data_IF_183791331579
#
_entry.id   IF_183791331579
#
_cell.length_a   1.000
_cell.length_b   1.000
_cell.length_c   1.000
_cell.angle_alpha   90.00
_cell.angle_beta   90.00
_cell.angle_gamma   90.00
#
_symmetry.space_group_name_H-M   'P 1'
#
loop_
_entity.id
_entity.type
_entity.pdbx_description
1 polymer ?
#
# COMPACT_ATOMS: atom_id res chain seq x y z
N UNK A 1 -50.09 28.86 -41.51
CA UNK A 1 -50.11 29.68 -40.33
C UNK A 1 -49.17 29.28 -39.49
N UNK A 2 -48.02 29.90 -39.14
CA UNK A 2 -47.00 29.54 -37.67
C UNK A 2 -47.78 30.52 -36.65
N UNK A 3 -47.82 29.80 -35.22
CA UNK A 3 -48.05 30.93 -34.40
C UNK A 3 -46.69 30.84 -33.58
N UNK A 4 -46.33 32.10 -33.75
CA UNK A 4 -44.87 32.52 -33.56
C UNK A 4 -45.00 33.31 -31.71
N UNK A 5 -44.76 31.67 -30.99
CA UNK A 5 -44.58 31.83 -29.47
C UNK A 5 -43.51 32.98 -28.81
N UNK A 6 -44.03 34.30 -29.14
CA UNK A 6 -43.44 35.82 -28.42
C UNK A 6 -42.62 35.27 -26.71
N UNK A 7 -41.23 34.91 -26.83
CA UNK A 7 -41.16 34.41 -25.17
C UNK A 7 -40.88 36.31 -24.84
N UNK A 8 -41.50 36.01 -23.80
CA UNK A 8 -41.27 36.85 -22.61
C UNK A 8 -39.99 36.98 -22.22
N UNK A 9 -39.58 38.67 -21.82
CA UNK A 9 -38.58 39.20 -21.82
C UNK A 9 -37.78 39.07 -20.50
N UNK A 10 -38.68 38.59 -19.72
CA UNK A 10 -38.09 37.85 -17.86
C UNK A 10 -37.33 36.45 -18.09
N UNK A 11 -37.89 35.68 -18.87
CA UNK A 11 -37.58 34.84 -19.19
C UNK A 11 -36.25 34.41 -20.13
N UNK A 12 -36.44 35.54 -21.35
CA UNK A 12 -34.93 35.48 -21.81
C UNK A 12 -33.74 35.56 -20.97
N UNK A 13 -33.38 36.77 -20.35
CA UNK A 13 -32.54 37.39 -19.16
C UNK A 13 -32.28 36.42 -17.98
N UNK A 14 -33.61 35.37 -17.78
CA UNK A 14 -33.22 34.44 -16.64
C UNK A 14 -32.22 33.59 -17.05
N UNK A 15 -32.90 33.00 -18.59
CA UNK A 15 -32.09 31.97 -19.93
C UNK A 15 -30.57 32.42 -19.86
N UNK A 16 -30.40 33.81 -20.23
CA UNK A 16 -28.84 34.19 -20.15
C UNK A 16 -27.83 34.45 -19.06
N UNK A 17 -28.56 34.61 -17.79
CA UNK A 17 -27.64 34.37 -16.92
C UNK A 17 -27.52 33.34 -16.16
N UNK A 18 -28.57 32.12 -16.72
CA UNK A 18 -28.60 30.76 -15.87
C UNK A 18 -26.82 30.44 -17.00
N UNK A 19 -26.82 30.89 -18.08
CA UNK A 19 -25.77 30.19 -19.02
C UNK A 19 -24.52 30.96 -18.80
N UNK A 20 -24.52 32.15 -18.14
CA UNK A 20 -23.42 32.71 -17.72
C UNK A 20 -23.05 32.07 -16.44
N UNK A 21 -23.94 31.44 -15.14
CA UNK A 21 -23.28 31.01 -14.39
C UNK A 21 -22.84 29.67 -14.87
N UNK A 22 -23.55 28.92 -15.32
CA UNK A 22 -23.22 27.57 -15.88
C UNK A 22 -21.51 27.79 -16.71
N UNK A 23 -21.27 28.66 -17.70
CA UNK A 23 -20.23 29.08 -18.27
C UNK A 23 -19.18 29.52 -16.97
N UNK A 24 -19.01 30.32 -16.24
CA UNK A 24 -18.32 30.81 -14.99
C UNK A 24 -17.92 29.13 -14.05
N UNK A 25 -18.94 28.17 -13.69
CA UNK A 25 -18.90 27.73 -13.41
C UNK A 25 -18.06 26.77 -13.64
N UNK A 26 -18.33 26.50 -15.07
CA UNK A 26 -17.05 25.65 -15.55
C UNK A 26 -16.05 25.67 -15.64
N UNK A 27 -15.61 27.57 -16.17
CA UNK A 27 -14.35 27.93 -15.78
C UNK A 27 -14.19 27.30 -14.67
N UNK A 28 -14.42 27.86 -13.36
CA UNK A 28 -14.03 27.57 -12.32
C UNK A 28 -13.36 26.15 -11.96
N UNK A 29 -14.41 24.96 -12.16
CA UNK A 29 -14.24 23.38 -12.48
C UNK A 29 -12.95 23.03 -12.84
N UNK A 30 -13.23 23.58 -14.53
CA UNK A 30 -11.25 23.33 -15.05
C UNK A 30 -10.31 23.91 -14.09
N UNK A 31 -10.15 25.06 -13.79
CA UNK A 31 -8.94 25.56 -13.19
C UNK A 31 -8.47 24.89 -12.04
N UNK A 32 -9.64 24.36 -11.42
CA UNK A 32 -9.57 23.50 -10.09
C UNK A 32 -9.13 22.10 -10.47
N UNK A 33 -9.61 21.29 -11.46
CA UNK A 33 -9.36 19.94 -11.58
C UNK A 33 -8.22 20.09 -12.36
N UNK A 34 -7.39 20.96 -13.06
CA UNK A 34 -6.21 21.32 -13.11
C UNK A 34 -5.19 20.74 -12.00
N UNK A 35 -5.40 22.25 -11.15
CA UNK A 35 -4.79 22.17 -9.76
C UNK A 35 -4.33 21.12 -8.98
N UNK A 36 -5.87 20.45 -9.47
CA UNK A 36 -5.91 19.07 -8.13
C UNK A 36 -5.14 17.69 -8.95
N UNK A 37 -5.28 17.64 -10.45
CA UNK A 37 -4.79 16.53 -11.21
C UNK A 37 -3.06 16.92 -10.84
N UNK A 38 -2.44 17.80 -11.17
CA UNK A 38 -0.77 18.21 -11.12
C UNK A 38 -0.41 17.80 -9.57
N UNK A 39 -1.26 18.44 -8.16
CA UNK A 39 -0.47 17.80 -7.49
C UNK A 39 -0.91 16.02 -7.57
N UNK A 40 -2.06 15.68 -7.96
CA UNK A 40 -1.98 14.45 -7.47
C UNK A 40 -1.40 13.56 -8.28
N UNK A 41 -0.83 13.60 -9.56
CA UNK A 41 0.46 13.31 -10.24
C UNK A 41 1.70 13.56 -9.31
N UNK A 42 1.93 14.43 -8.92
CA UNK A 42 3.31 14.70 -8.15
C UNK A 42 3.38 14.03 -6.88
N UNK A 43 2.10 13.75 -6.13
CA UNK A 43 2.03 12.89 -4.78
C UNK A 43 2.08 11.70 -4.96
N UNK A 44 1.60 10.90 -6.13
CA UNK A 44 1.35 9.71 -6.93
C UNK A 44 3.13 9.36 -7.40
N UNK A 45 3.62 10.26 -7.81
CA UNK A 45 5.41 9.81 -8.15
C UNK A 45 6.27 9.64 -7.36
N UNK A 46 5.86 10.57 -5.91
CA UNK A 46 6.86 10.45 -4.78
C UNK A 46 6.28 9.32 -3.75
N UNK A 47 5.48 8.54 -4.13
CA UNK A 47 4.22 7.12 -3.59
C UNK A 47 5.16 5.97 -3.94
N UNK A 48 5.25 6.35 -5.99
CA UNK A 48 5.97 5.80 -6.48
C UNK A 48 7.55 4.99 -6.34
N UNK A 49 8.21 5.94 -6.15
CA UNK A 49 9.42 5.75 -5.80
C UNK A 49 9.90 5.47 -4.09
N UNK A 50 8.55 5.80 -3.36
CA UNK A 50 9.04 5.33 -2.04
C UNK A 50 8.84 3.93 -1.89
N UNK A 51 7.76 2.97 -2.61
CA UNK A 51 7.37 1.87 -2.72
C UNK A 51 8.74 0.97 -3.75
N UNK A 52 9.11 1.67 -4.73
CA UNK A 52 10.48 1.22 -5.48
C UNK A 52 11.35 1.01 -4.20
N UNK A 53 11.82 1.87 -3.19
CA UNK A 53 12.61 2.14 -2.35
C UNK A 53 12.77 0.79 -0.84
N UNK A 54 11.78 0.92 -0.91
CA UNK A 54 11.36 0.08 0.15
C UNK A 54 10.89 -1.19 -0.90
N UNK A 55 10.67 -1.70 -1.98
CA UNK A 55 11.30 -3.21 -2.51
C UNK A 55 12.25 -3.40 -2.54
N UNK A 56 13.19 -2.46 -3.05
CA UNK A 56 14.43 -2.72 -3.35
C UNK A 56 15.04 -3.04 -2.05
N UNK A 57 14.99 -2.48 -0.74
CA UNK A 57 15.31 -2.64 0.66
C UNK A 57 14.90 -4.29 1.26
N UNK A 58 14.03 -4.43 0.56
CA UNK A 58 13.21 -5.92 0.77
C UNK A 58 13.69 -7.17 0.35
N UNK A 59 13.87 -6.58 -1.03
CA UNK A 59 14.65 -7.60 -1.97
C UNK A 59 16.37 -7.88 -1.32
N UNK A 60 16.59 -6.98 -0.93
CA UNK A 60 18.11 -6.71 -0.57
C UNK A 60 18.19 -8.06 1.12
N UNK A 61 17.34 -7.69 1.61
CA UNK A 61 17.22 -8.29 3.27
C UNK A 61 16.60 -9.86 2.68
N UNK A 62 15.83 -9.96 1.93
CA UNK A 62 15.38 -11.05 1.43
C UNK A 62 16.61 -12.19 1.05
N UNK A 63 17.72 -11.49 0.12
CA UNK A 63 18.79 -12.27 -0.56
C UNK A 63 19.69 -12.60 0.56
N UNK A 64 20.01 -11.35 1.90
CA UNK A 64 20.44 -11.63 3.06
C UNK A 64 20.16 -13.00 3.62
N UNK A 65 18.92 -13.27 3.66
CA UNK A 65 18.07 -14.02 4.44
C UNK A 65 18.87 -15.54 3.77
N UNK A 66 18.02 -15.25 2.40
CA UNK A 66 18.46 -16.39 1.50
C UNK A 66 19.84 -17.39 1.91
N UNK A 67 20.78 -16.51 1.86
CA UNK A 67 22.63 -16.75 1.57
C UNK A 67 22.47 -16.91 3.31
N UNK A 68 22.32 -16.15 4.45
CA UNK A 68 22.36 -17.07 5.88
C UNK A 68 21.67 -18.50 6.08
N UNK A 69 20.53 -18.56 5.21
CA UNK A 69 19.76 -19.89 5.56
C UNK A 69 20.68 -20.91 4.72
N UNK A 70 21.36 -20.72 3.43
CA UNK A 70 21.74 -21.64 2.77
C UNK A 70 23.54 -22.03 3.58
N UNK A 71 23.86 -20.48 4.21
CA UNK A 71 25.05 -21.15 4.78
C UNK A 71 25.16 -21.81 6.09
N UNK A 72 23.70 -22.22 6.91
CA UNK A 72 23.80 -23.33 7.55
C UNK A 72 23.88 -24.70 7.09
N UNK A 73 25.25 -25.16 7.04
CA UNK A 73 25.68 -26.77 7.23
C UNK A 73 25.86 -27.02 8.42
N UNK A 74 26.15 -28.56 7.85
CA UNK A 74 26.29 -29.03 8.79
C UNK A 74 27.57 -29.06 9.24
N UNK A 75 28.65 -28.46 8.53
CA UNK A 75 30.14 -28.72 8.75
C UNK A 75 29.96 -27.00 10.00
N UNK A 76 28.98 -25.51 9.59
CA UNK A 76 28.94 -24.93 10.69
C UNK A 76 28.51 -25.27 12.04
N UNK A 77 27.48 -26.59 12.05
CA UNK A 77 26.55 -26.74 13.42
C UNK A 77 27.92 -27.60 13.60
N UNK A 78 28.51 -28.53 13.40
CA UNK A 78 29.91 -29.23 14.06
C UNK A 78 30.70 -28.25 14.49
N UNK A 79 31.33 -27.48 13.90
CA UNK A 79 32.39 -25.96 14.26
C UNK A 79 31.52 -25.71 15.06
N UNK A 80 30.40 -25.00 15.29
CA UNK A 80 29.86 -24.40 16.93
C UNK A 80 29.66 -25.58 18.00
N UNK A 81 30.27 -26.70 17.64
CA UNK A 81 29.89 -27.95 19.14
C UNK A 81 28.69 -28.75 18.99
N UNK A 82 27.82 -28.56 18.17
CA UNK A 82 26.18 -28.77 17.75
C UNK A 82 26.87 -31.10 17.18
N UNK A 83 26.08 -31.88 17.72
CA UNK A 83 26.49 -33.15 17.43
C UNK A 83 25.17 -34.11 16.79
N UNK A 84 25.60 -35.22 16.16
CA UNK A 84 23.97 -35.93 15.47
C UNK A 84 23.64 -36.86 16.63
N UNK A 85 22.79 -36.64 17.49
CA UNK A 85 22.49 -37.41 18.02
C UNK A 85 21.43 -38.58 17.05
N UNK A 86 22.59 -39.55 18.00
CA UNK A 86 21.65 -40.88 17.61
C UNK A 86 20.69 -41.83 17.38
N UNK A 87 20.07 -41.39 19.11
CA UNK A 87 19.03 -41.82 20.10
C UNK A 87 17.95 -40.72 20.23
N UNK A 88 17.21 -40.06 19.39
CA UNK A 88 16.60 -38.60 19.88
C UNK A 88 16.06 -39.07 20.92
N UNK A 89 15.70 -38.69 22.20
CA UNK A 89 14.83 -38.62 23.15
C UNK A 89 14.02 -37.85 22.84
N UNK A 90 12.36 -38.38 22.63
CA UNK A 90 10.82 -37.48 21.74
C UNK A 90 10.66 -37.68 23.64
N UNK A 91 9.93 -36.33 23.52
CA UNK A 91 9.14 -36.15 24.83
C UNK A 91 7.59 -36.26 24.47
N UNK A 92 6.66 -37.22 24.97
CA UNK A 92 5.10 -37.00 24.57
C UNK A 92 4.65 -36.09 25.35
N UNK A 93 3.37 -35.16 24.41
CA UNK A 93 2.88 -34.61 25.14
C UNK A 93 1.73 -34.85 26.05
N UNK A 94 1.66 -36.12 26.65
CA UNK A 94 1.00 -36.74 27.75
C UNK A 94 1.16 -36.06 28.91
N UNK A 95 2.40 -35.75 29.44
CA UNK A 95 2.59 -35.31 30.76
C UNK A 95 2.84 -33.89 30.43
N UNK A 96 2.14 -33.05 31.50
CA UNK A 96 2.38 -31.39 31.19
C UNK A 96 3.32 -31.10 31.72
N UNK A 97 3.40 -32.02 33.11
CA UNK A 97 4.31 -31.80 34.08
C UNK A 97 6.43 -31.88 33.93
N UNK A 98 6.81 -32.28 32.53
CA UNK A 98 7.74 -32.83 32.19
C UNK A 98 8.06 -32.20 30.78
N UNK A 99 7.03 -31.24 30.59
CA UNK A 99 7.27 -30.36 28.88
C UNK A 99 7.35 -29.51 29.46
N UNK A 100 8.92 -28.76 29.42
CA UNK A 100 9.78 -27.47 29.20
C UNK A 100 9.02 -26.48 27.87
N UNK A 101 8.29 -25.89 28.69
CA UNK A 101 7.74 -24.46 27.76
C UNK A 101 8.78 -23.37 27.32
N UNK A 102 8.93 -22.74 26.66
CA UNK A 102 9.21 -21.47 26.32
C UNK A 102 8.52 -20.62 27.44
N UNK A 103 9.22 -19.90 28.31
CA UNK A 103 7.81 -18.38 29.16
C UNK A 103 8.52 -17.34 28.63
N UNK A 104 7.71 -17.68 27.67
CA UNK A 104 7.59 -15.98 26.93
C UNK A 104 6.56 -14.88 27.40
N UNK A 105 7.36 -14.44 28.37
CA UNK A 105 7.37 -12.84 29.18
C UNK A 105 6.89 -12.32 27.86
N UNK A 106 5.48 -11.73 27.26
CA UNK A 106 5.19 -11.00 26.54
C UNK A 106 5.48 -9.47 27.23
N UNK A 107 5.98 -8.71 27.54
CA UNK A 107 5.93 -6.79 27.87
C UNK A 107 5.47 -6.56 26.66
#
# INVERSE_FOLDING_TARGET
MQRVKIISYDNRVRFFWTLVTISALSLFTYVYAINVTARNIAVRQDLEKQITNISASLDSLEFTYIDLKNNVTMELAYYYGFKEVKNPLYISRTNPATALSLNTLRR
#
